data_IF_677079875721
#
_entry.id   IF_677079875721
#
_cell.length_a   1.000
_cell.length_b   1.000
_cell.length_c   1.000
_cell.angle_alpha   90.00
_cell.angle_beta   90.00
_cell.angle_gamma   90.00
#
_symmetry.space_group_name_H-M   'P 1'
#
loop_
_entity.id
_entity.type
_entity.pdbx_description
1 polymer ?
#
# COMPACT_ATOMS: atom_id res chain seq x y z
N UNK A 1 -6.61 0.89 8.58
CA UNK A 1 -6.90 1.22 7.65
C UNK A 1 -6.41 2.73 7.42
N UNK A 2 -6.55 3.52 8.73
CA UNK A 2 -5.56 4.50 9.26
C UNK A 2 -4.42 4.89 8.89
N UNK A 3 -3.63 3.62 9.29
CA UNK A 3 -2.14 3.83 8.91
C UNK A 3 -1.88 3.48 7.77
N UNK A 4 -2.57 2.44 6.57
CA UNK A 4 -2.36 2.19 5.28
C UNK A 4 -2.24 3.39 4.09
N UNK A 5 -3.50 4.44 5.06
CA UNK A 5 -4.01 5.54 4.34
C UNK A 5 -2.84 6.78 4.36
N UNK A 6 -2.03 6.79 5.75
CA UNK A 6 -1.60 7.67 6.27
C UNK A 6 0.09 7.55 5.46
N UNK A 7 0.30 5.72 5.24
CA UNK A 7 1.41 5.80 4.08
C UNK A 7 1.74 6.08 2.80
N UNK A 8 0.18 5.49 2.57
CA UNK A 8 -0.15 6.39 1.17
C UNK A 8 0.28 7.55 0.85
N UNK A 9 -0.24 7.97 1.36
CA UNK A 9 -0.29 9.96 1.35
C UNK A 9 0.93 10.65 1.63
N UNK A 10 1.98 9.19 2.57
CA UNK A 10 3.84 9.87 2.89
C UNK A 10 4.13 9.85 1.68
N UNK A 11 3.46 8.57 0.59
CA UNK A 11 4.45 8.28 -0.92
C UNK A 11 4.10 8.84 -1.62
N UNK A 12 2.64 10.21 -1.59
CA UNK A 12 1.73 10.65 -2.84
C UNK A 12 0.74 9.52 -3.42
N UNK A 13 0.52 8.93 -2.25
CA UNK A 13 -0.31 8.00 -2.84
C UNK A 13 -1.86 7.31 -2.52
N UNK A 14 -3.06 7.75 -2.97
CA UNK A 14 -4.36 7.74 -2.25
C UNK A 14 -4.57 6.14 -1.84
N UNK A 15 -5.51 6.22 -0.58
CA UNK A 15 -5.27 4.71 -0.22
C UNK A 15 -6.58 3.78 -1.68
N UNK A 16 -7.69 4.69 -2.17
CA UNK A 16 -8.23 4.42 -3.10
C UNK A 16 -7.48 3.27 -4.30
N UNK A 17 -6.91 5.02 -4.38
CA UNK A 17 -6.18 3.95 -5.78
C UNK A 17 -5.10 3.16 -5.60
N UNK A 18 -4.63 2.92 -4.22
CA UNK A 18 -3.32 1.67 -3.99
C UNK A 18 -3.77 0.56 -3.95
N UNK A 19 -5.23 0.27 -3.64
CA UNK A 19 -6.21 -0.46 -3.20
C UNK A 19 -7.15 -1.22 -5.03
N UNK A 20 -6.97 -0.22 -5.69
CA UNK A 20 -7.16 -0.71 -6.91
C UNK A 20 -6.43 -0.94 -7.84
N UNK A 21 -5.22 -0.47 -7.59
CA UNK A 21 -3.86 -1.18 -8.31
C UNK A 21 -3.60 -2.65 -7.97
N UNK A 22 -3.51 -2.90 -6.40
CA UNK A 22 -3.70 -3.99 -6.51
C UNK A 22 -4.25 -5.06 -6.59
N UNK A 23 -5.86 -4.92 -6.99
CA UNK A 23 -6.87 -5.85 -7.95
C UNK A 23 -6.41 -5.74 -8.83
N UNK A 24 -6.18 -4.46 -9.90
CA UNK A 24 -5.71 -4.90 -11.14
C UNK A 24 -4.35 -5.53 -11.48
N UNK A 25 -3.43 -5.85 -10.45
CA UNK A 25 -2.40 -6.38 -10.54
C UNK A 25 -2.59 -8.12 -10.14
N UNK A 26 -3.66 -8.64 -9.35
CA UNK A 26 -4.23 -9.50 -9.15
C UNK A 26 -3.62 -9.88 -7.66
N UNK A 27 -3.09 -8.70 -6.83
CA UNK A 27 -2.27 -9.36 -5.74
C UNK A 27 -3.38 -9.13 -4.70
N UNK A 28 -3.43 -10.40 -3.90
CA UNK A 28 -4.16 -10.44 -2.64
C UNK A 28 -3.73 -10.36 -1.07
N UNK A 29 -3.76 -8.58 -0.75
CA UNK A 29 -3.03 -8.74 -0.29
C UNK A 29 -4.50 -8.69 1.44
N UNK A 30 -4.47 -8.87 1.86
CA UNK A 30 -4.96 -8.52 3.42
C UNK A 30 -5.35 -6.94 3.82
N UNK A 31 -6.06 -6.20 4.32
CA UNK A 31 -5.94 -5.10 4.89
C UNK A 31 -4.46 -5.46 5.89
N UNK A 32 -5.05 -6.39 7.18
CA UNK A 32 -3.88 -6.47 7.91
C UNK A 32 -2.80 -7.02 7.87
N UNK A 33 -2.67 -7.33 6.68
CA UNK A 33 -1.24 -7.81 5.89
C UNK A 33 -0.38 -6.17 5.60
N UNK A 34 -1.15 -5.53 5.05
CA UNK A 34 -0.60 -4.23 4.39
C UNK A 34 -0.61 -3.09 5.73
N UNK A 35 -1.37 -2.87 6.74
CA UNK A 35 -1.43 -2.16 8.03
C UNK A 35 0.28 -2.74 8.74
N UNK A 36 0.31 -4.11 8.77
CA UNK A 36 1.50 -4.77 9.56
C UNK A 36 2.70 -4.36 8.52
N UNK A 37 2.69 -4.54 7.59
CA UNK A 37 3.89 -4.13 6.42
C UNK A 37 4.79 -2.55 6.60
N UNK A 38 3.15 -1.77 6.62
CA UNK A 38 2.98 -0.08 7.03
C UNK A 38 3.41 0.72 8.35
N UNK A 39 3.16 -0.42 9.24
CA UNK A 39 3.78 0.15 10.76
C UNK A 39 5.34 -0.98 10.75
N UNK A 40 5.63 -2.29 10.18
CA UNK A 40 6.47 -2.40 10.60
C UNK A 40 8.00 -2.18 9.77
N UNK A 41 7.32 -2.20 8.71
CA UNK A 41 8.59 -2.22 7.02
C UNK A 41 7.81 -0.96 6.50
N UNK A 42 8.29 0.00 6.66
CA UNK A 42 7.79 1.35 5.76
C UNK A 42 8.61 1.34 3.99
N UNK A 43 9.55 0.90 4.26
CA UNK A 43 11.12 0.57 3.17
C UNK A 43 9.75 -0.02 2.22
N UNK A 44 9.43 -1.44 2.82
CA UNK A 44 8.84 -2.69 2.11
C UNK A 44 7.63 -1.79 1.52
N UNK A 45 6.89 -1.27 2.01
CA UNK A 45 5.50 -0.22 1.89
C UNK A 45 5.57 0.55 0.59
N UNK A 46 6.68 1.18 0.97
CA UNK A 46 6.73 2.22 -0.32
C UNK A 46 7.62 1.24 -1.56
N UNK A 47 8.14 0.41 -1.68
CA UNK A 47 8.50 0.04 -2.44
C UNK A 47 7.10 -1.13 -3.46
N UNK A 48 6.56 -1.37 -2.60
CA UNK A 48 5.18 -1.93 -3.08
C UNK A 48 4.44 -1.29 -3.94
N UNK A 49 4.21 0.14 -2.88
CA UNK A 49 3.39 1.56 -4.07
C UNK A 49 4.36 1.46 -5.14
N UNK A 50 5.81 1.93 -5.08
CA UNK A 50 6.53 1.88 -6.10
C UNK A 50 6.38 0.66 -7.69
N UNK A 51 5.88 -0.29 -7.12
CA UNK A 51 6.21 -1.67 -8.21
C UNK A 51 5.04 -0.97 -8.76
N UNK A 52 3.64 -1.13 -8.09
CA UNK A 52 2.16 -0.88 -8.58
C UNK A 52 2.00 0.67 -9.13
N UNK A 53 3.43 1.29 -9.68
CA UNK A 53 3.03 2.48 -10.69
C UNK A 53 3.61 2.19 -11.34
N UNK A 54 3.99 1.03 -11.71
CA UNK A 54 5.31 0.77 -12.96
C UNK A 54 3.74 -0.07 -14.16
#
# INVERSE_FOLDING_TARGET
ITRISNACQLNGEKYSAFIHKLNLKGVKLDRKVLADIAVTDEAAFKKLIQDLNK
#
